data_IF_307867110278
#
_entry.id   IF_307867110278
#
_cell.length_a   1.000
_cell.length_b   1.000
_cell.length_c   1.000
_cell.angle_alpha   90.00
_cell.angle_beta   90.00
_cell.angle_gamma   90.00
#
_symmetry.space_group_name_H-M   'P 1'
#
loop_
_entity.id
_entity.type
_entity.pdbx_description
1 polymer ?
#
# COMPACT_ATOMS: atom_id res chain seq x y z
N UNK A 1 -3.87 -3.97 6.35
CA UNK A 1 -2.93 -2.47 7.07
C UNK A 1 -1.94 -3.76 7.84
N UNK A 2 -0.84 -3.47 7.89
CA UNK A 2 0.43 -4.37 8.89
C UNK A 2 0.11 -3.71 10.80
N UNK A 3 -0.69 -3.90 10.86
CA UNK A 3 -1.33 -3.76 12.30
C UNK A 3 0.16 -3.43 13.51
N UNK A 4 0.58 -4.33 13.22
CA UNK A 4 2.41 -4.64 14.10
C UNK A 4 3.38 -2.98 13.91
N UNK A 5 3.05 -2.77 12.90
CA UNK A 5 3.62 -1.49 12.77
C UNK A 5 3.04 0.17 12.86
N UNK A 6 1.67 0.14 13.46
CA UNK A 6 0.70 0.72 13.60
C UNK A 6 1.20 1.53 15.36
N UNK A 7 1.89 2.80 14.97
CA UNK A 7 2.44 3.59 16.64
C UNK A 7 3.22 3.14 17.58
N UNK A 8 3.93 1.68 17.09
CA UNK A 8 5.10 1.29 17.35
C UNK A 8 6.34 1.65 16.87
N UNK A 9 6.74 3.12 15.74
CA UNK A 9 7.72 3.86 15.10
C UNK A 9 8.49 2.62 14.24
N UNK A 10 8.10 1.35 14.35
CA UNK A 10 8.87 0.58 13.24
C UNK A 10 7.54 0.61 11.74
N UNK A 11 7.92 0.47 10.58
CA UNK A 11 7.76 0.70 9.55
C UNK A 11 7.45 -0.36 8.65
N UNK A 12 6.41 -1.29 8.35
CA UNK A 12 6.65 -1.94 7.02
C UNK A 12 7.51 -1.61 5.98
N UNK A 13 8.75 -2.51 5.44
CA UNK A 13 9.10 -1.91 4.13
C UNK A 13 8.95 -2.42 3.01
N UNK A 14 8.62 -1.36 2.14
CA UNK A 14 8.19 -1.51 0.95
C UNK A 14 8.15 -3.28 0.08
N UNK A 15 9.39 -3.76 0.32
CA UNK A 15 9.06 -5.00 0.22
C UNK A 15 8.23 -5.89 0.84
N UNK A 16 7.97 -5.95 2.13
CA UNK A 16 7.41 -6.62 3.44
C UNK A 16 5.91 -6.06 2.71
N UNK A 17 5.96 -4.87 2.37
CA UNK A 17 4.02 -4.49 2.11
C UNK A 17 4.05 -5.71 0.51
N UNK A 18 5.06 -5.59 -0.18
CA UNK A 18 5.27 -6.39 -1.76
C UNK A 18 4.69 -7.74 -1.47
N UNK A 19 5.51 -8.30 -0.81
CA UNK A 19 4.93 -9.63 -0.17
C UNK A 19 3.67 -10.16 0.31
N UNK A 20 2.86 -9.39 1.04
CA UNK A 20 2.13 -9.47 1.87
C UNK A 20 0.62 -8.94 0.54
N UNK A 21 1.28 -8.50 -0.48
CA UNK A 21 0.03 -7.72 -1.39
C UNK A 21 -0.10 -8.63 -2.33
N UNK A 22 1.31 -9.40 -2.80
CA UNK A 22 1.54 -10.82 -3.87
C UNK A 22 1.11 -11.77 -3.10
N UNK A 23 0.90 -12.22 -1.72
CA UNK A 23 -0.01 -13.23 -1.50
C UNK A 23 -1.55 -13.22 -1.53
N UNK A 24 -1.53 -11.95 -0.80
CA UNK A 24 -3.21 -11.62 -1.38
C UNK A 24 -4.03 -11.65 -2.93
N UNK A 25 -2.93 -11.25 -3.94
CA UNK A 25 -3.18 -11.47 -5.27
C UNK A 25 -3.50 -12.80 -5.09
N UNK A 26 -2.33 -13.53 -4.93
CA UNK A 26 -2.31 -14.81 -5.22
C UNK A 26 -3.85 -15.90 -4.31
N UNK A 27 -3.92 -15.79 -3.00
CA UNK A 27 -4.85 -15.92 -2.42
C UNK A 27 -6.36 -15.52 -3.78
N UNK A 28 -6.79 -14.05 -4.14
CA UNK A 28 -7.57 -14.01 -4.78
C UNK A 28 -8.07 -14.61 -5.82
N UNK A 29 -6.82 -14.99 -6.57
CA UNK A 29 -6.55 -15.84 -7.81
C UNK A 29 -6.73 -17.27 -7.73
N UNK A 30 -6.84 -17.82 -6.16
CA UNK A 30 -7.26 -18.96 -5.80
C UNK A 30 -8.56 -19.45 -5.58
N UNK A 31 -9.16 -18.80 -5.28
CA UNK A 31 -10.48 -18.10 -4.78
C UNK A 31 -11.36 -18.30 -6.06
N UNK A 32 -11.20 -16.79 -6.83
CA UNK A 32 -11.69 -16.96 -8.01
C UNK A 32 -11.36 -17.33 -9.32
N UNK A 33 -10.35 -16.20 -9.92
CA UNK A 33 -9.33 -16.29 -10.80
C UNK A 33 -8.55 -15.42 -11.03
N UNK A 34 -7.32 -15.35 -12.19
CA UNK A 34 -6.85 -14.20 -12.52
C UNK A 34 -7.50 -13.33 -12.82
N UNK A 35 -8.63 -13.28 -13.48
CA UNK A 35 -9.24 -12.00 -14.18
C UNK A 35 -9.82 -11.27 -12.93
N UNK A 36 -10.01 -11.76 -12.12
CA UNK A 36 -10.53 -11.22 -10.73
C UNK A 36 -9.01 -10.87 -9.81
N UNK A 37 -8.48 -11.42 -10.08
CA UNK A 37 -7.31 -11.16 -8.67
C UNK A 37 -6.58 -9.64 -9.40
N UNK A 38 -6.77 -9.77 -10.86
CA UNK A 38 -6.13 -8.38 -11.47
C UNK A 38 -7.14 -7.25 -11.13
N UNK A 39 -7.81 -7.48 -11.26
CA UNK A 39 -9.14 -6.45 -11.42
C UNK A 39 -9.44 -6.21 -9.94
N UNK A 40 -9.00 -6.25 -8.75
CA UNK A 40 -8.77 -6.23 -7.48
C UNK A 40 -8.06 -5.33 -7.46
N UNK A 41 -8.11 -4.03 -6.03
CA UNK A 41 -6.95 -3.06 -6.16
C UNK A 41 -6.89 -3.01 -4.81
N UNK A 42 -5.64 -3.38 -4.31
CA UNK A 42 -4.88 -3.43 -2.89
C UNK A 42 -4.46 -2.83 -2.75
N UNK A 43 -4.95 -1.83 -1.37
CA UNK A 43 -4.70 -0.42 -1.14
C UNK A 43 -3.57 -1.32 0.66
N UNK A 44 -2.47 -0.41 0.36
CA UNK A 44 -1.52 -0.10 1.58
C UNK A 44 -1.95 0.71 2.68
N UNK A 45 -2.25 0.18 3.41
CA UNK A 45 -2.42 0.90 4.95
C UNK A 45 -1.54 0.92 5.72
N UNK A 46 -0.60 0.61 5.90
CA UNK A 46 0.77 1.02 6.55
C UNK A 46 1.25 2.74 6.60
N UNK A 47 2.14 3.24 7.55
CA UNK A 47 2.72 4.18 7.54
C UNK A 47 3.31 4.84 5.60
N UNK A 48 2.03 5.55 5.04
CA UNK A 48 2.47 6.38 3.93
C UNK A 48 2.91 7.56 4.02
N UNK A 49 3.83 8.26 3.77
CA UNK A 49 4.25 9.52 3.97
C UNK A 49 4.95 10.30 2.76
N UNK A 50 4.92 10.71 2.38
CA UNK A 50 5.57 11.89 1.52
C UNK A 50 6.86 10.89 0.28
N UNK A 51 7.76 10.93 1.62
CA UNK A 51 8.72 10.26 1.26
C UNK A 51 9.02 8.65 0.88
N UNK A 52 8.18 7.88 1.18
CA UNK A 52 8.14 6.82 0.85
C UNK A 52 7.08 6.42 0.04
N UNK A 53 5.72 7.31 -0.35
CA UNK A 53 5.28 7.20 -1.41
C UNK A 53 5.25 6.21 -2.52
N UNK A 54 6.48 7.00 -3.22
CA UNK A 54 7.01 6.99 -4.33
C UNK A 54 7.59 5.53 -5.06
N UNK A 55 8.27 5.24 -3.54
CA UNK A 55 8.69 3.77 -3.62
C UNK A 55 7.56 2.59 -3.47
N UNK A 56 6.76 3.02 -2.38
CA UNK A 56 5.82 1.84 -2.11
C UNK A 56 4.67 1.41 -3.17
N UNK A 57 4.53 2.88 -3.76
CA UNK A 57 3.33 2.88 -4.85
C UNK A 57 4.00 2.47 -6.59
N UNK A 58 5.60 1.91 -6.25
CA UNK A 58 6.13 1.78 -7.24
C UNK A 58 6.10 0.04 -7.07
N UNK A 59 5.69 -0.87 -6.33
CA UNK A 59 5.66 -2.28 -6.23
C UNK A 59 4.57 -2.48 -6.58
N UNK A 60 4.49 -3.91 -7.76
CA UNK A 60 3.73 -4.85 -8.60
C UNK A 60 2.07 -4.37 -8.31
N UNK A 61 2.21 -4.79 -6.62
CA UNK A 61 0.98 -5.10 -6.29
C UNK A 61 0.24 -4.38 -5.28
N UNK A 62 0.95 -3.42 -5.22
CA UNK A 62 0.37 -2.16 -4.40
C UNK A 62 -0.70 -1.00 -5.21
N UNK A 63 -1.98 -0.97 -5.47
CA UNK A 63 -2.55 -0.59 -6.07
C UNK A 63 -2.81 1.07 -5.82
N UNK A 64 -2.05 1.30 -4.68
CA UNK A 64 -2.19 2.48 -3.64
C UNK A 64 -2.44 2.21 -2.31
N UNK A 65 -2.89 3.68 -1.48
CA UNK A 65 -2.80 3.73 -0.28
C UNK A 65 -3.81 3.95 0.19
N UNK A 66 -3.73 3.33 1.94
CA UNK A 66 -5.58 3.55 2.79
C UNK A 66 -4.76 4.65 3.82
N UNK A 67 -4.63 5.99 3.49
CA UNK A 67 -3.94 6.68 4.24
C UNK A 67 -4.65 7.63 5.66
N UNK A 68 -3.96 7.59 6.91
CA UNK A 68 -4.18 8.14 8.04
C UNK A 68 -3.65 9.46 8.10
N UNK A 69 -3.05 9.73 9.71
CA UNK A 69 -2.56 10.89 9.89
C UNK A 69 -1.96 12.03 8.59
N UNK A 70 -1.37 11.30 7.82
CA UNK A 70 -0.50 11.99 6.75
C UNK A 70 -1.85 12.48 5.99
N UNK A 71 -2.87 12.24 5.80
CA UNK A 71 -4.62 12.81 5.09
C UNK A 71 -4.66 13.92 5.54
N UNK A 72 -4.67 14.35 6.89
CA UNK A 72 -5.03 15.59 7.79
C UNK A 72 -4.45 16.57 7.62
N UNK A 73 -3.16 17.13 6.84
CA UNK A 73 -2.58 17.92 6.20
C UNK A 73 -2.62 17.96 4.52
N UNK A 74 -2.93 18.87 4.12
CA UNK A 74 -3.25 18.82 2.69
C UNK A 74 -2.06 19.00 1.91
N UNK A 75 -0.89 19.48 2.31
CA UNK A 75 0.25 19.72 1.60
C UNK A 75 1.22 17.67 1.78
N UNK A 76 0.52 17.42 2.29
CA UNK A 76 1.63 15.69 2.87
C UNK A 76 0.48 14.95 1.97
N UNK A 77 -0.63 15.26 2.16
CA UNK A 77 -1.56 14.44 1.18
C UNK A 77 -1.63 14.75 -0.42
N UNK A 78 -1.09 16.27 -0.74
CA UNK A 78 -0.96 16.23 -2.29
C UNK A 78 0.54 15.83 -2.22
N UNK A 79 1.68 15.65 -1.73
CA UNK A 79 3.23 14.97 -1.81
C UNK A 79 2.71 13.50 -2.06
N UNK A 80 1.87 12.83 -1.04
CA UNK A 80 1.50 11.41 -1.70
C UNK A 80 1.05 10.87 -2.59
N UNK A 81 -0.02 11.74 -3.09
CA UNK A 81 -0.28 11.47 -4.46
C UNK A 81 0.27 11.99 -5.40
N UNK A 82 1.40 12.78 -5.64
CA UNK A 82 2.30 12.80 -6.35
C UNK A 82 3.44 11.62 -6.47
N UNK A 83 3.07 11.03 -5.50
CA UNK A 83 4.28 9.42 -4.91
C UNK A 83 3.79 9.06 -6.37
N UNK A 84 2.09 9.13 -6.48
CA UNK A 84 1.63 7.61 -7.16
C UNK A 84 1.35 7.75 -8.39
N UNK A 85 2.18 8.37 -8.71
CA UNK A 85 2.44 9.22 -10.51
C UNK A 85 3.80 9.03 -10.75
#
# INVERSE_FOLDING_TARGET
EPVWAIGTGKTATSQQAQDVHALIRKVLAELYDETVAQGVRIQYGGSVKANNARELFGMPDIDGGLIGGAALDAKSFIDIVRGAV
#
